data_IF_909519798978
#
_entry.id   IF_909519798978
#
_cell.length_a   1.000
_cell.length_b   1.000
_cell.length_c   1.000
_cell.angle_alpha   90.00
_cell.angle_beta   90.00
_cell.angle_gamma   90.00
#
_symmetry.space_group_name_H-M   'P 1'
#
loop_
_entity.id
_entity.type
_entity.pdbx_description
1 polymer ?
#
# COMPACT_ATOMS: atom_id res chain seq x y z
N UNK A 1 -4.11 -7.43 37.50
CA UNK A 1 -5.03 -7.09 37.63
C UNK A 1 -6.00 -6.57 38.95
N UNK A 2 -5.73 -5.74 39.02
CA UNK A 2 -6.58 -5.38 40.54
C UNK A 2 -7.51 -6.49 41.27
N UNK A 3 -7.22 -6.67 42.36
CA UNK A 3 -8.70 -7.65 43.01
C UNK A 3 -9.19 -7.14 44.11
N UNK A 4 -10.44 -7.10 44.64
CA UNK A 4 -10.87 -6.58 45.42
C UNK A 4 -10.44 -8.04 46.96
N UNK A 5 -11.20 -7.60 48.12
CA UNK A 5 -10.75 -8.16 49.23
C UNK A 5 -11.08 -9.19 49.34
N UNK A 6 -12.29 -9.97 48.37
CA UNK A 6 -12.96 -11.14 47.85
C UNK A 6 -12.09 -11.67 46.60
N UNK A 7 -11.30 -11.59 46.18
CA UNK A 7 -10.62 -12.06 44.95
C UNK A 7 -11.53 -11.68 43.72
N UNK A 8 -12.65 -10.64 43.55
CA UNK A 8 -13.06 -10.17 42.02
C UNK A 8 -12.42 -9.31 42.36
N UNK A 9 -12.40 -9.53 40.37
CA UNK A 9 -11.88 -7.99 39.65
C UNK A 9 -12.57 -6.70 40.13
N UNK A 10 -11.83 -5.65 40.35
CA UNK A 10 -11.79 -4.24 41.14
C UNK A 10 -11.61 -3.44 40.03
N UNK A 11 -13.34 -3.53 39.45
CA UNK A 11 -13.19 -2.67 37.77
C UNK A 11 -13.14 -1.41 38.01
N UNK A 12 -13.51 -0.82 39.18
CA UNK A 12 -13.49 0.56 39.83
C UNK A 12 -11.47 1.68 39.49
N UNK A 13 -11.25 0.67 40.47
CA UNK A 13 -9.88 0.68 40.66
C UNK A 13 -9.00 0.55 39.26
N UNK A 14 -9.40 -0.62 38.24
CA UNK A 14 -8.88 -0.60 37.08
C UNK A 14 -8.96 0.21 36.10
N UNK A 15 -10.26 1.38 36.25
CA UNK A 15 -10.29 1.93 35.77
C UNK A 15 -9.71 3.34 36.24
N UNK A 16 -9.60 3.05 37.36
CA UNK A 16 -9.02 4.72 37.80
C UNK A 16 -7.59 4.12 37.97
N UNK A 17 -6.63 3.46 37.77
CA UNK A 17 -5.34 3.00 37.66
C UNK A 17 -5.28 3.49 36.44
N UNK A 18 -5.93 2.79 34.92
CA UNK A 18 -5.72 3.11 33.75
C UNK A 18 -6.10 4.35 33.26
N UNK A 19 -6.57 5.36 33.92
CA UNK A 19 -6.88 6.70 33.68
C UNK A 19 -5.79 7.76 34.30
N UNK A 20 -5.23 7.16 36.21
CA UNK A 20 -4.02 8.32 35.90
C UNK A 20 -2.97 7.53 35.14
N UNK A 21 -2.61 6.54 34.61
CA UNK A 21 -1.62 5.93 33.46
C UNK A 21 -2.03 7.05 32.36
N UNK A 22 -2.69 6.89 31.48
CA UNK A 22 -3.53 7.97 30.69
C UNK A 22 -3.42 9.59 30.72
N UNK A 23 -3.89 9.99 31.77
CA UNK A 23 -3.61 11.37 32.11
C UNK A 23 -1.94 11.67 32.16
N UNK A 24 -1.01 10.70 32.97
CA UNK A 24 0.40 11.11 33.09
C UNK A 24 0.81 10.61 31.74
N UNK A 25 0.32 10.17 30.73
CA UNK A 25 0.91 10.65 29.64
C UNK A 25 0.17 11.57 28.26
N UNK A 26 -0.44 12.11 28.51
CA UNK A 26 -1.47 13.71 28.36
C UNK A 26 -2.26 12.64 27.09
N UNK A 27 -2.44 11.64 27.12
CA UNK A 27 -3.52 11.14 25.86
C UNK A 27 -5.00 11.24 26.52
N UNK A 28 -5.46 12.01 25.08
CA UNK A 28 -6.71 12.71 25.22
C UNK A 28 -7.75 11.46 25.12
N UNK A 29 -7.65 10.18 26.07
CA UNK A 29 -8.65 8.98 25.67
C UNK A 29 -9.51 9.00 27.21
N UNK A 30 -10.38 8.42 27.58
CA UNK A 30 -10.63 7.69 28.76
C UNK A 30 -10.59 6.31 28.65
N UNK A 31 -10.61 5.87 30.17
CA UNK A 31 -9.85 4.30 30.67
C UNK A 31 -11.61 3.96 29.93
N UNK A 32 -12.68 4.04 29.93
CA UNK A 32 -13.89 4.12 29.47
C UNK A 32 -14.05 3.87 27.69
N UNK A 33 -13.33 4.47 27.05
CA UNK A 33 -13.66 4.46 26.08
C UNK A 33 -13.69 3.21 25.11
N UNK A 34 -14.01 2.70 24.16
CA UNK A 34 -14.43 1.89 23.33
C UNK A 34 -12.88 2.00 22.12
N UNK A 35 -11.89 0.65 22.13
CA UNK A 35 -11.05 1.23 21.43
C UNK A 35 -11.06 0.82 19.86
N UNK A 36 -12.52 0.25 19.29
CA UNK A 36 -13.28 0.19 18.00
C UNK A 36 -13.02 1.96 17.38
N UNK A 37 -13.62 2.74 18.36
CA UNK A 37 -14.06 4.22 18.14
C UNK A 37 -12.78 4.89 17.89
N UNK A 38 -11.57 4.85 18.84
CA UNK A 38 -10.61 5.94 18.41
C UNK A 38 -10.21 5.33 17.31
N UNK A 39 -9.27 6.94 16.96
CA UNK A 39 -8.89 6.85 15.52
C UNK A 39 -7.06 6.15 15.72
N UNK A 40 -6.60 5.69 14.91
CA UNK A 40 -5.29 4.61 14.36
C UNK A 40 -4.61 4.85 15.87
N UNK A 41 -4.05 6.32 15.49
CA UNK A 41 -2.77 6.89 16.64
C UNK A 41 -3.53 7.21 18.13
N UNK A 42 -4.24 7.04 18.62
CA UNK A 42 -5.13 6.94 19.61
C UNK A 42 -4.98 5.43 20.45
N UNK A 43 -5.04 4.74 19.42
CA UNK A 43 -5.14 3.31 19.43
C UNK A 43 -3.46 2.53 20.38
N UNK A 44 -2.66 3.03 18.95
CA UNK A 44 -1.31 2.86 19.02
C UNK A 44 -0.65 3.74 20.50
N UNK A 45 -1.02 4.52 20.93
CA UNK A 45 -0.81 5.35 21.88
C UNK A 45 -1.60 4.53 23.17
N UNK A 46 -2.14 3.95 23.25
CA UNK A 46 -2.86 3.49 24.14
C UNK A 46 -2.19 2.02 24.37
N UNK A 47 -1.64 1.49 22.96
CA UNK A 47 -1.03 -0.01 23.33
C UNK A 47 0.52 0.42 24.09
N UNK A 48 1.03 1.49 23.93
CA UNK A 48 2.73 1.71 24.40
C UNK A 48 2.11 2.02 26.23
N UNK A 49 0.94 2.56 26.59
CA UNK A 49 0.24 2.89 28.11
C UNK A 49 0.28 1.75 28.51
N UNK A 50 -0.63 0.55 27.31
CA UNK A 50 -0.46 -0.52 28.47
C UNK A 50 1.25 -1.42 28.22
N UNK A 51 1.82 -1.23 27.61
CA UNK A 51 3.54 -2.02 27.97
C UNK A 51 3.79 -1.11 28.74
N UNK A 52 3.18 -0.38 29.33
CA UNK A 52 4.03 0.81 30.27
C UNK A 52 3.34 0.43 31.82
N UNK A 53 1.81 -0.16 31.44
CA UNK A 53 0.95 -0.39 32.80
C UNK A 53 1.96 -1.83 33.69
N UNK A 54 2.66 -2.14 32.86
CA UNK A 54 4.05 -3.22 33.46
C UNK A 54 5.41 -3.06 34.19
N UNK A 55 5.46 -2.02 34.25
CA UNK A 55 6.25 -1.23 34.53
C UNK A 55 7.88 -1.73 33.05
N UNK A 56 7.55 -1.83 32.11
CA UNK A 56 7.94 -1.84 30.96
C UNK A 56 9.29 -1.28 31.14
N UNK A 57 10.70 -1.76 30.92
CA UNK A 57 12.20 -0.86 31.02
C UNK A 57 12.41 -0.59 29.34
N UNK A 58 11.83 -1.74 28.78
CA UNK A 58 12.16 -1.87 27.45
C UNK A 58 10.84 -1.94 26.38
N UNK A 59 10.68 -1.22 25.42
CA UNK A 59 9.06 -1.27 24.37
C UNK A 59 9.97 -1.27 23.43
N UNK A 60 9.53 -2.40 22.77
CA UNK A 60 9.62 -2.48 21.30
C UNK A 60 8.12 -2.25 20.22
N UNK A 61 8.53 -1.17 19.47
CA UNK A 61 7.52 -0.62 18.24
C UNK A 61 8.00 -1.10 16.72
N UNK A 62 7.25 -1.69 16.03
CA UNK A 62 7.38 -2.39 15.51
C UNK A 62 5.99 -1.69 13.81
N UNK A 63 7.37 -1.23 13.21
CA UNK A 63 6.13 -0.35 12.33
C UNK A 63 4.87 0.64 12.84
N UNK A 64 5.07 1.53 13.90
CA UNK A 64 3.83 1.98 15.12
C UNK A 64 3.37 3.11 13.60
N UNK A 65 4.49 3.67 12.72
CA UNK A 65 3.30 4.65 12.20
C UNK A 65 2.91 4.43 10.63
N UNK A 66 2.74 3.18 10.41
CA UNK A 66 3.00 2.70 9.23
C UNK A 66 1.64 3.34 8.78
N UNK A 67 0.12 3.59 9.53
CA UNK A 67 -1.24 4.05 9.19
C UNK A 67 -1.80 5.43 9.69
N UNK A 68 -0.88 5.75 9.91
CA UNK A 68 -0.57 7.29 10.91
C UNK A 68 -0.36 8.23 9.48
N UNK A 69 -1.08 9.41 10.06
CA UNK A 69 -1.26 10.94 9.39
C UNK A 69 -0.14 11.50 9.95
N UNK A 70 0.94 12.31 9.13
CA UNK A 70 1.80 13.12 9.25
C UNK A 70 1.93 14.06 10.80
N UNK A 71 0.61 14.62 10.66
CA UNK A 71 -0.07 15.28 12.47
C UNK A 71 -0.35 14.58 13.42
N UNK A 72 -0.39 13.42 13.00
CA UNK A 72 -0.30 12.49 14.34
C UNK A 72 0.94 11.60 14.52
N UNK A 73 1.78 11.43 13.47
CA UNK A 73 3.35 11.37 14.12
C UNK A 73 3.85 12.03 15.17
N UNK A 74 3.75 13.77 15.49
CA UNK A 74 4.46 14.42 16.38
C UNK A 74 4.19 13.97 17.44
N UNK A 75 3.00 13.54 17.90
CA UNK A 75 2.45 13.01 19.28
C UNK A 75 2.97 11.65 19.48
N UNK A 76 3.05 11.13 18.45
CA UNK A 76 4.02 10.01 19.15
C UNK A 76 5.32 10.27 19.34
N UNK A 77 6.13 11.20 18.79
CA UNK A 77 7.50 11.67 18.77
C UNK A 77 7.85 11.64 19.98
N UNK A 78 6.77 12.93 20.33
CA UNK A 78 6.89 13.73 21.66
C UNK A 78 6.80 12.38 22.67
N UNK A 79 5.67 11.59 22.58
CA UNK A 79 5.38 10.75 24.07
C UNK A 79 7.05 9.73 23.85
N UNK A 80 7.72 9.42 22.57
CA UNK A 80 8.84 8.60 23.19
C UNK A 80 9.58 9.19 23.62
N UNK A 81 10.06 10.54 22.78
CA UNK A 81 10.97 11.54 23.54
C UNK A 81 10.74 11.34 24.98
N UNK A 82 9.26 12.00 25.23
CA UNK A 82 9.29 11.88 26.93
C UNK A 82 9.71 10.30 27.91
N UNK A 83 9.27 9.68 27.34
CA UNK A 83 9.52 8.08 27.67
C UNK A 83 10.82 7.48 27.71
N UNK A 84 11.45 7.87 26.83
CA UNK A 84 12.79 7.77 26.73
C UNK A 84 14.03 8.70 27.63
N UNK A 85 13.76 10.10 27.84
CA UNK A 85 14.08 11.05 28.92
C UNK A 85 13.73 10.19 30.14
N UNK A 86 13.09 9.46 30.84
CA UNK A 86 12.65 9.07 32.02
C UNK A 86 13.16 7.66 32.17
N UNK A 87 14.11 7.31 30.92
CA UNK A 87 15.02 6.35 31.28
C UNK A 87 14.54 4.66 30.66
N UNK A 88 13.05 4.94 30.05
CA UNK A 88 12.77 3.93 29.02
C UNK A 88 13.55 3.77 27.82
N UNK A 89 14.31 2.26 27.59
CA UNK A 89 14.54 1.94 26.21
C UNK A 89 13.26 1.24 25.13
N UNK A 90 14.16 2.40 23.99
CA UNK A 90 13.17 1.84 22.94
C UNK A 90 13.86 1.60 21.83
N UNK A 91 13.54 -0.06 21.47
CA UNK A 91 13.07 -0.80 20.05
C UNK A 91 12.66 -0.38 18.86
N UNK A 92 13.18 0.28 17.78
CA UNK A 92 12.31 1.09 16.94
C UNK A 92 12.20 0.32 15.74
N UNK A 93 11.60 0.21 14.74
CA UNK A 93 11.63 -0.63 13.68
C UNK A 93 10.50 0.03 12.56
N UNK A 94 11.46 0.89 11.66
CA UNK A 94 10.98 1.59 10.85
C UNK A 94 11.29 0.94 9.15
N UNK A 95 10.88 1.45 8.43
CA UNK A 95 11.74 1.77 7.07
C UNK A 95 11.45 2.97 6.47
N UNK A 96 10.55 4.17 7.41
CA UNK A 96 10.72 5.37 7.41
C UNK A 96 12.09 5.95 7.87
N UNK A 97 13.14 6.17 6.65
CA UNK A 97 14.12 6.60 7.11
C UNK A 97 14.15 8.20 8.26
N UNK A 98 13.21 9.00 7.47
CA UNK A 98 12.84 10.44 8.89
C UNK A 98 12.78 10.12 10.17
N UNK A 99 12.16 8.92 10.49
CA UNK A 99 11.79 8.22 11.45
C UNK A 99 13.05 8.24 12.32
N UNK A 100 13.45 7.61 11.55
CA UNK A 100 15.40 7.16 12.48
C UNK A 100 15.90 7.96 12.49
N UNK A 101 15.98 9.18 11.94
CA UNK A 101 17.23 10.41 12.32
C UNK A 101 16.35 11.48 13.14
N UNK A 102 14.92 11.24 13.36
CA UNK A 102 14.54 12.14 14.18
C UNK A 102 14.52 11.39 16.01
N UNK A 103 14.11 9.99 15.85
CA UNK A 103 13.86 9.37 16.84
C UNK A 103 14.94 8.25 17.64
N UNK A 104 16.00 8.15 16.74
CA UNK A 104 17.06 6.98 17.24
C UNK A 104 18.40 7.81 17.09
N UNK A 105 19.02 6.87 18.50
CA UNK A 105 20.85 7.45 18.63
C UNK A 105 21.63 6.98 17.62
N UNK A 106 21.33 5.27 17.81
CA UNK A 106 21.52 3.84 16.89
C UNK A 106 20.93 3.07 15.77
N UNK A 107 21.68 3.01 15.26
CA UNK A 107 21.08 2.32 14.05
C UNK A 107 21.88 0.87 13.86
N UNK A 108 20.38 -0.05 13.85
CA UNK A 108 21.21 -1.50 13.74
C UNK A 108 20.68 -1.93 12.35
N UNK A 109 21.17 -2.35 11.34
CA UNK A 109 21.05 -2.57 9.65
C UNK A 109 20.45 -4.17 9.59
N UNK A 110 19.91 -4.53 9.24
CA UNK A 110 19.37 -5.75 9.20
C UNK A 110 19.08 -6.38 7.74
N UNK A 111 19.45 -7.67 7.27
CA UNK A 111 19.05 -7.71 5.88
C UNK A 111 18.96 -9.30 5.52
N UNK A 112 17.79 -9.75 4.84
CA UNK A 112 17.19 -11.21 4.90
C UNK A 112 18.07 -12.52 6.77
N UNK A 113 17.23 -11.65 7.76
CA UNK A 113 17.58 -11.83 8.70
C UNK A 113 18.87 -11.83 9.33
N UNK A 114 19.74 -11.05 8.62
CA UNK A 114 21.40 -11.08 8.77
C UNK A 114 21.83 -9.66 9.62
N UNK A 115 22.45 -9.59 10.71
CA UNK A 115 23.00 -7.96 11.05
C UNK A 115 24.03 -7.90 9.50
N UNK A 116 23.67 -6.90 9.04
CA UNK A 116 25.01 -6.31 8.24
C UNK A 116 25.88 -5.03 8.95
N UNK A 117 25.34 -4.06 9.81
CA UNK A 117 25.66 -3.20 10.27
C UNK A 117 25.25 -2.21 11.62
N UNK A 118 26.21 -1.97 12.50
CA UNK A 118 25.60 -1.31 13.78
C UNK A 118 26.45 0.17 13.93
N UNK A 119 25.86 1.25 14.32
CA UNK A 119 26.38 2.61 14.53
C UNK A 119 25.36 3.48 15.25
N UNK A 120 25.77 4.69 14.91
CA UNK A 120 25.26 5.88 15.89
C UNK A 120 24.41 5.81 14.73
N UNK A 121 23.31 6.69 14.22
CA UNK A 121 22.66 7.90 13.60
C UNK A 121 23.50 8.50 12.80
N UNK A 122 24.21 9.44 13.30
CA UNK A 122 24.88 10.70 12.95
C UNK A 122 26.05 9.75 12.12
N UNK A 123 26.74 9.19 11.81
CA UNK A 123 27.43 8.03 10.98
C UNK A 123 26.41 8.05 9.46
N UNK A 124 25.33 8.39 9.23
CA UNK A 124 24.72 7.35 7.97
C UNK A 124 24.17 9.15 7.68
N UNK A 125 23.87 8.86 6.35
CA UNK A 125 22.89 9.33 5.60
C UNK A 125 21.65 8.66 5.08
N UNK A 126 20.54 9.08 4.31
CA UNK A 126 19.55 8.32 3.97
C UNK A 126 19.87 7.33 3.16
N UNK A 127 20.71 7.69 1.91
CA UNK A 127 20.81 7.30 0.90
C UNK A 127 22.06 6.09 1.32
N UNK A 128 22.72 6.27 2.41
CA UNK A 128 24.03 4.93 3.02
C UNK A 128 23.03 4.12 3.52
N UNK A 129 22.16 4.22 4.34
CA UNK A 129 21.46 3.24 5.14
C UNK A 129 20.76 2.45 4.49
N UNK A 130 19.47 2.79 2.98
CA UNK A 130 18.80 2.76 1.79
C UNK A 130 19.84 1.34 1.40
N UNK A 131 20.91 1.83 0.75
CA UNK A 131 21.84 1.24 0.56
C UNK A 131 22.38 0.20 1.24
N UNK A 132 22.56 -0.04 2.37
CA UNK A 132 23.18 -0.96 2.91
C UNK A 132 22.05 -2.03 3.46
N UNK A 133 20.53 -1.65 3.79
CA UNK A 133 19.50 -2.44 3.76
C UNK A 133 19.12 -3.32 2.21
N UNK A 134 18.99 -2.45 1.53
CA UNK A 134 19.07 -3.17 0.19
C UNK A 134 19.82 -3.81 -0.86
N UNK A 135 21.26 -3.41 0.09
CA UNK A 135 22.74 -4.10 -0.64
C UNK A 135 23.02 -3.66 -1.74
N UNK A 136 22.63 -3.06 -2.34
CA UNK A 136 22.79 -2.03 -3.60
C UNK A 136 22.80 -0.72 -3.91
N UNK A 137 23.46 0.02 -4.93
CA UNK A 137 23.82 1.64 -5.04
C UNK A 137 22.38 2.59 -5.30
N UNK A 138 21.88 3.32 -4.05
CA UNK A 138 20.37 3.71 -4.09
C UNK A 138 20.03 4.14 -5.63
N UNK A 139 21.23 4.45 -6.27
CA UNK A 139 20.94 5.30 -7.36
C UNK A 139 19.40 4.79 -8.66
N UNK A 140 19.14 3.72 -8.00
CA UNK A 140 18.48 3.21 -9.32
C UNK A 140 17.02 2.25 -8.30
N UNK A 141 16.18 2.80 -6.98
CA UNK A 141 15.07 2.31 -6.52
C UNK A 141 14.23 2.56 -7.70
N UNK A 142 14.30 3.54 -8.56
CA UNK A 142 13.18 3.51 -9.59
C UNK A 142 13.58 3.39 -11.11
N UNK A 143 13.52 1.47 -11.94
CA UNK A 143 14.66 1.36 -12.59
C UNK A 143 13.71 2.21 -14.05
N UNK A 144 14.99 2.77 -14.51
CA UNK A 144 14.65 3.41 -15.97
C UNK A 144 13.95 2.54 -16.82
N UNK A 145 12.48 2.57 -17.76
CA UNK A 145 12.42 2.58 -19.10
C UNK A 145 12.33 3.26 -20.11
N UNK A 146 12.10 2.55 -21.50
CA UNK A 146 11.77 3.45 -22.61
C UNK A 146 10.77 3.74 -22.75
N UNK A 147 9.32 4.35 -22.48
CA UNK A 147 8.57 3.95 -22.95
C UNK A 147 8.07 5.13 -24.41
N UNK A 148 7.18 4.53 -25.07
CA UNK A 148 6.55 4.70 -26.39
C UNK A 148 5.01 4.78 -26.00
N UNK A 149 4.72 5.91 -26.38
CA UNK A 149 3.15 5.84 -26.07
C UNK A 149 2.52 5.62 -26.90
N UNK A 150 1.72 4.09 -26.84
CA UNK A 150 1.08 3.92 -28.27
C UNK A 150 -0.48 4.64 -28.43
N UNK A 151 -1.24 3.84 -29.08
CA UNK A 151 -2.45 4.60 -29.39
C UNK A 151 -3.46 4.07 -27.62
N UNK A 152 -4.66 5.11 -27.61
CA UNK A 152 -5.63 5.17 -26.23
C UNK A 152 -6.28 3.74 -26.28
N UNK A 153 -5.60 3.26 -25.26
CA UNK A 153 -6.48 1.68 -25.03
C UNK A 153 -7.57 1.48 -24.25
N UNK A 154 -7.84 2.93 -23.25
CA UNK A 154 -8.54 3.11 -22.12
C UNK A 154 -9.10 4.81 -22.44
N UNK A 155 -10.51 5.25 -22.73
CA UNK A 155 -10.93 6.58 -22.60
C UNK A 155 -11.86 6.34 -21.13
N UNK A 156 -11.77 7.48 -19.92
CA UNK A 156 -13.33 7.82 -19.46
C UNK A 156 -13.08 9.19 -20.11
N UNK A 157 -14.53 9.55 -20.22
CA UNK A 157 -15.35 10.70 -20.32
C UNK A 157 -16.19 11.30 -19.26
N UNK A 158 -16.00 12.42 -18.66
CA UNK A 158 -17.02 13.08 -17.85
C UNK A 158 -17.32 12.09 -16.96
N UNK A 159 -16.59 11.25 -16.35
CA UNK A 159 -17.49 10.47 -14.97
C UNK A 159 -17.26 11.58 -13.88
N UNK A 160 -18.65 11.11 -13.49
CA UNK A 160 -19.47 12.18 -11.76
C UNK A 160 -19.88 10.29 -11.31
N UNK A 161 -19.79 10.92 -10.19
CA UNK A 161 -20.43 10.35 -8.71
C UNK A 161 -20.69 10.88 -7.92
N UNK A 162 -21.55 10.93 -7.32
CA UNK A 162 -21.83 11.83 -5.91
C UNK A 162 -21.21 11.75 -4.99
N UNK A 163 -20.74 12.80 -5.06
CA UNK A 163 -19.55 12.99 -4.03
C UNK A 163 -18.38 12.34 -3.28
N UNK A 164 -17.68 11.71 -4.63
CA UNK A 164 -16.52 10.89 -5.15
C UNK A 164 -16.08 11.93 -6.20
N UNK A 165 -16.84 11.70 -7.52
CA UNK A 165 -15.73 12.02 -8.59
C UNK A 165 -16.96 13.17 -9.51
N UNK A 166 -16.48 14.36 -10.70
CA UNK A 166 -16.79 15.74 -10.65
C UNK A 166 -16.48 15.80 -12.25
N UNK A 167 -17.00 15.36 -13.27
CA UNK A 167 -16.29 15.19 -14.29
C UNK A 167 -15.05 15.31 -14.62
N UNK A 168 -14.49 13.37 -14.06
CA UNK A 168 -13.05 12.91 -14.09
C UNK A 168 -12.91 12.39 -15.59
N UNK A 169 -12.26 13.16 -16.32
CA UNK A 169 -11.58 12.48 -17.81
C UNK A 169 -10.21 12.23 -18.26
N UNK A 170 -9.91 11.23 -18.41
CA UNK A 170 -8.58 10.68 -18.74
C UNK A 170 -8.84 10.03 -19.64
N UNK A 171 -7.21 9.42 -20.46
CA UNK A 171 -6.91 8.44 -21.44
C UNK A 171 -5.42 7.83 -20.85
N UNK A 172 -5.73 6.44 -20.94
CA UNK A 172 -4.54 5.46 -20.65
C UNK A 172 -4.01 5.11 -22.14
N UNK A 173 -2.15 5.18 -22.52
CA UNK A 173 -2.14 4.66 -23.59
C UNK A 173 -1.15 3.26 -23.75
N UNK A 174 -1.47 2.55 -24.86
CA UNK A 174 -0.72 1.05 -24.90
C UNK A 174 0.53 1.30 -24.31
N UNK A 175 1.02 0.70 -23.76
CA UNK A 175 2.66 0.45 -23.40
C UNK A 175 2.77 1.35 -21.77
N UNK A 176 1.66 2.31 -21.41
CA UNK A 176 2.16 3.15 -20.69
C UNK A 176 1.83 3.18 -19.27
N UNK A 177 2.32 3.70 -18.54
CA UNK A 177 1.85 3.67 -16.78
C UNK A 177 1.52 5.23 -16.27
N UNK A 178 0.65 5.19 -16.48
CA UNK A 178 -0.36 6.41 -16.21
C UNK A 178 -0.90 6.71 -14.59
N UNK A 179 0.17 7.66 -14.23
CA UNK A 179 -0.37 7.60 -12.41
C UNK A 179 -1.51 8.93 -12.60
N UNK A 180 -1.99 8.72 -11.45
CA UNK A 180 -3.13 9.28 -10.31
C UNK A 180 -2.31 9.71 -9.08
N UNK A 181 -2.50 11.28 -9.13
CA UNK A 181 -2.11 11.92 -8.03
C UNK A 181 -3.13 12.59 -7.40
N UNK A 182 -2.87 13.16 -6.11
CA UNK A 182 -3.92 13.79 -5.49
C UNK A 182 -4.16 13.88 -4.04
N UNK A 183 -4.41 14.20 -3.03
CA UNK A 183 -4.51 14.42 -1.59
C UNK A 183 -5.58 12.66 -1.36
N UNK A 184 -5.35 13.01 -0.11
CA UNK A 184 -6.39 11.76 0.67
C UNK A 184 -7.72 12.21 0.41
N UNK A 185 -8.66 11.25 -0.02
CA UNK A 185 -10.03 11.81 -0.63
C UNK A 185 -10.26 12.70 -1.87
N UNK A 186 -9.25 12.84 -2.62
CA UNK A 186 -8.95 12.90 -4.49
C UNK A 186 -10.13 12.61 -4.68
N UNK A 187 -10.00 11.35 -5.07
CA UNK A 187 -11.46 10.14 -5.84
C UNK A 187 -10.48 9.66 -6.64
N UNK A 188 -9.06 9.34 -6.31
CA UNK A 188 -8.14 8.28 -6.93
C UNK A 188 -8.99 6.56 -7.06
N UNK A 189 -9.21 6.24 -5.91
CA UNK A 189 -9.19 4.95 -5.78
C UNK A 189 -11.00 4.98 -6.41
N UNK A 190 -11.46 6.11 -5.80
CA UNK A 190 -13.09 6.06 -6.62
C UNK A 190 -13.08 6.27 -8.21
N UNK A 191 -12.19 6.64 -8.74
CA UNK A 191 -11.96 6.45 -10.38
C UNK A 191 -11.42 5.19 -11.07
N UNK A 192 -10.10 4.34 -10.43
CA UNK A 192 -9.98 3.48 -10.54
C UNK A 192 -11.80 2.27 -10.48
N UNK A 193 -12.36 2.36 -9.24
CA UNK A 193 -13.25 1.65 -8.94
C UNK A 193 -14.46 1.88 -9.66
N UNK A 194 -14.65 2.78 -10.36
CA UNK A 194 -15.69 3.85 -10.93
C UNK A 194 -15.26 2.65 -12.91
N UNK A 195 -13.72 2.94 -12.95
CA UNK A 195 -13.42 2.27 -14.32
C UNK A 195 -14.00 0.56 -14.33
N UNK A 196 -13.69 -0.40 -13.12
CA UNK A 196 -13.62 -1.39 -13.07
C UNK A 196 -15.10 -1.71 -12.88
N UNK A 197 -16.39 -0.37 -12.89
CA UNK A 197 -17.57 -0.98 -12.15
C UNK A 197 -17.37 -1.77 -10.64
N UNK A 198 -16.63 -0.97 -10.17
CA UNK A 198 -16.92 -1.99 -8.90
C UNK A 198 -17.71 -1.00 -8.00
N UNK A 199 -17.64 0.16 -8.31
CA UNK A 199 -18.81 1.45 -7.89
C UNK A 199 -19.59 1.93 -9.31
N UNK A 200 -20.83 1.86 -9.00
CA UNK A 200 -21.71 2.65 -9.84
C UNK A 200 -21.35 4.45 -10.30
N UNK A 201 -21.31 4.74 -11.29
CA UNK A 201 -21.39 5.94 -11.40
C UNK A 201 -23.00 6.64 -12.35
N UNK A 202 -22.75 7.95 -11.44
CA UNK A 202 -24.25 8.46 -12.08
C UNK A 202 -24.44 9.07 -13.77
N UNK A 203 -22.89 9.51 -14.54
CA UNK A 203 -23.15 9.86 -15.61
C UNK A 203 -21.49 9.53 -16.15
N UNK A 204 -21.50 9.64 -17.48
CA UNK A 204 -19.81 9.91 -18.07
C UNK A 204 -20.29 8.40 -18.88
N UNK A 205 -18.68 8.66 -19.55
CA UNK A 205 -18.71 7.17 -20.90
C UNK A 205 -16.78 6.80 -20.29
N UNK A 206 -17.18 5.51 -20.74
CA UNK A 206 -16.01 4.41 -20.68
C UNK A 206 -15.96 3.55 -22.46
N UNK A 207 -14.56 4.33 -23.07
CA UNK A 207 -14.07 3.72 -23.84
C UNK A 207 -13.10 2.83 -23.88
N UNK A 208 -12.84 1.34 -24.54
CA UNK A 208 -11.61 0.41 -24.25
C UNK A 208 -11.67 0.15 -26.01
N UNK A 209 -10.64 0.37 -26.27
CA UNK A 209 -9.63 0.01 -28.02
C UNK A 209 -10.47 1.05 -28.50
N UNK A 210 -11.12 2.22 -28.76
CA UNK A 210 -12.09 2.86 -29.11
C UNK A 210 -13.80 2.65 -29.10
N UNK A 211 -13.84 1.71 -28.26
CA UNK A 211 -14.93 1.17 -28.37
C UNK A 211 -15.81 1.38 -26.77
N UNK A 212 -17.47 2.41 -27.06
CA UNK A 212 -17.77 2.62 -25.95
C UNK A 212 -17.78 1.28 -25.32
N UNK A 213 -17.96 1.07 -24.13
CA UNK A 213 -18.36 -0.08 -22.70
C UNK A 213 -19.16 0.35 -21.81
N UNK A 214 -20.04 -0.49 -21.32
CA UNK A 214 -21.19 -0.14 -20.07
C UNK A 214 -20.81 -1.56 -19.50
N UNK A 215 -20.09 -1.50 -18.19
CA UNK A 215 -19.84 -2.55 -17.37
C UNK A 215 -20.93 -2.67 -16.28
N UNK A 216 -21.75 -3.81 -16.13
CA UNK A 216 -22.87 -4.14 -15.31
C UNK A 216 -22.57 -4.49 -13.84
N UNK A 217 -20.76 -5.08 -13.78
CA UNK A 217 -20.20 -5.52 -12.67
C UNK A 217 -19.02 -5.98 -12.97
N UNK A 218 -17.98 -5.45 -12.00
CA UNK A 218 -16.34 -6.07 -12.09
C UNK A 218 -16.29 -7.21 -12.82
N UNK A 219 -16.79 -8.59 -13.14
CA UNK A 219 -16.74 -9.41 -13.79
C UNK A 219 -16.46 -9.47 -15.49
N UNK A 220 -17.55 -8.23 -15.96
CA UNK A 220 -17.82 -7.69 -16.79
C UNK A 220 -16.34 -7.34 -17.42
N UNK A 221 -15.91 -6.38 -16.47
CA UNK A 221 -14.64 -5.78 -16.60
C UNK A 221 -13.73 -6.44 -17.05
N UNK A 222 -13.34 -7.62 -16.22
CA UNK A 222 -12.76 -8.57 -15.81
C UNK A 222 -12.48 -9.67 -17.46
N UNK A 223 -13.64 -10.03 -17.71
CA UNK A 223 -13.87 -10.65 -18.90
C UNK A 223 -13.35 -9.87 -20.20
N UNK A 224 -13.49 -8.28 -19.79
CA UNK A 224 -13.16 -7.60 -21.27
C UNK A 224 -11.33 -7.46 -20.87
N UNK A 225 -10.50 -7.76 -20.17
CA UNK A 225 -9.49 -7.69 -20.27
C UNK A 225 -9.02 -6.62 -19.16
N UNK A 226 -9.59 -6.03 -18.30
CA UNK A 226 -8.99 -5.46 -17.12
C UNK A 226 -8.76 -6.27 -16.15
N UNK A 227 -7.94 -6.08 -15.38
CA UNK A 227 -7.47 -6.31 -13.88
C UNK A 227 -7.27 -5.27 -12.84
N UNK A 228 -7.42 -5.65 -11.51
CA UNK A 228 -7.17 -4.47 -10.19
C UNK A 228 -6.43 -5.02 -9.09
N UNK A 229 -5.42 -4.22 -8.50
CA UNK A 229 -4.87 -4.45 -7.01
C UNK A 229 -5.41 -3.57 -7.01
N UNK A 230 -5.71 -3.68 -5.30
CA UNK A 230 -6.57 -2.91 -4.54
C UNK A 230 -5.04 -2.90 -3.72
N UNK A 231 -5.57 -1.39 -2.98
CA UNK A 231 -5.25 -0.49 -1.67
C UNK A 231 -4.84 -1.52 -0.33
N UNK A 232 -5.99 -2.68 -0.15
CA UNK A 232 -5.95 -3.33 1.15
C UNK A 232 -5.94 -4.88 0.51
N UNK A 233 -4.35 -5.08 -0.03
CA UNK A 233 -4.24 -6.68 -0.32
C UNK A 233 -5.01 -7.56 0.79
N UNK A 234 -4.52 -7.17 2.10
CA UNK A 234 -4.92 -8.12 3.21
C UNK A 234 -6.34 -8.72 3.30
N UNK A 235 -7.47 -7.69 2.65
CA UNK A 235 -8.67 -7.86 2.94
C UNK A 235 -9.93 -7.71 1.19
N UNK A 236 -9.10 -7.30 0.50
CA UNK A 236 -9.55 -7.36 -0.54
C UNK A 236 -8.83 -8.14 -1.67
N UNK A 237 -7.23 -8.12 -1.68
CA UNK A 237 -6.41 -8.79 -2.82
C UNK A 237 -6.22 -9.95 -2.62
N UNK A 238 -6.33 -10.68 -1.56
CA UNK A 238 -5.59 -12.00 -1.00
C UNK A 238 -7.03 -12.80 -0.40
N UNK A 239 -6.85 -14.45 -0.42
CA UNK A 239 -7.76 -14.93 0.44
C UNK A 239 -6.98 -15.33 1.35
N UNK A 240 -6.09 -14.95 2.56
CA UNK A 240 -5.30 -14.78 3.35
C UNK A 240 -5.42 -16.54 3.74
N UNK A 241 -6.46 -16.95 4.07
CA UNK A 241 -6.52 -18.50 4.67
C UNK A 241 -6.33 -19.32 3.67
N UNK A 242 -6.23 -19.25 2.39
CA UNK A 242 -5.95 -20.77 1.28
C UNK A 242 -4.45 -19.79 0.94
N UNK A 243 -3.85 -21.46 0.24
CA UNK A 243 -2.88 -21.23 -0.48
C UNK A 243 -2.58 -20.73 -1.87
N UNK A 244 -1.14 -20.09 -2.37
CA UNK A 244 -0.81 -19.34 -3.29
C UNK A 244 -1.74 -20.06 -4.68
N UNK A 245 -1.47 -20.99 -4.64
CA UNK A 245 -1.85 -21.82 -6.40
C UNK A 245 -3.77 -21.29 -6.14
N UNK A 246 -4.57 -21.36 -5.15
CA UNK A 246 -6.04 -20.78 -5.59
C UNK A 246 -6.22 -19.27 -5.20
N UNK A 247 -5.13 -18.39 -4.36
CA UNK A 247 -5.10 -16.92 -4.57
C UNK A 247 -4.46 -16.80 -6.26
N UNK A 248 -3.65 -17.11 -6.96
CA UNK A 248 -2.85 -16.94 -8.41
C UNK A 248 -4.29 -16.98 -9.26
N UNK A 249 -4.58 -18.55 -9.17
CA UNK A 249 -5.41 -18.89 -10.36
C UNK A 249 -7.21 -18.41 -10.52
N UNK A 250 -7.58 -18.20 -8.91
CA UNK A 250 -8.73 -17.56 -9.03
C UNK A 250 -9.49 -16.45 -9.82
N UNK A 251 -9.25 -15.95 -10.41
CA UNK A 251 -9.63 -15.08 -11.69
C UNK A 251 -9.76 -15.63 -12.70
N UNK A 252 -9.19 -16.52 -12.73
CA UNK A 252 -8.68 -17.37 -14.15
C UNK A 252 -9.18 -18.74 -14.15
N UNK A 253 -10.18 -19.21 -13.32
CA UNK A 253 -10.37 -20.52 -13.25
C UNK A 253 -10.89 -21.47 -14.36
N UNK A 254 -11.97 -20.43 -15.06
CA UNK A 254 -12.07 -21.02 -16.77
C UNK A 254 -10.83 -21.36 -17.51
N UNK A 255 -9.68 -21.12 -17.28
CA UNK A 255 -8.52 -21.23 -18.09
C UNK A 255 -8.24 -23.03 -17.75
N UNK A 256 -8.40 -23.02 -17.10
CA UNK A 256 -7.79 -24.02 -16.26
C UNK A 256 -8.90 -25.32 -16.21
N UNK A 257 -10.11 -25.27 -16.44
CA UNK A 257 -10.93 -26.39 -16.64
C UNK A 257 -10.85 -27.13 -17.82
N UNK A 258 -11.19 -28.50 -17.42
CA UNK A 258 -10.89 -29.63 -18.80
C UNK A 258 -12.66 -29.77 -19.29
N UNK A 259 -12.69 -30.41 -20.66
CA UNK A 259 -13.56 -30.37 -21.22
C UNK A 259 -15.33 -30.49 -20.40
N UNK A 260 -14.98 -31.01 -19.23
CA UNK A 260 -16.03 -31.39 -18.65
C UNK A 260 -16.63 -30.26 -17.10
N UNK A 261 -16.08 -29.49 -17.79
CA UNK A 261 -15.91 -28.10 -16.18
C UNK A 261 -15.28 -28.48 -15.43
N UNK A 262 -14.49 -29.48 -15.30
CA UNK A 262 -13.33 -29.75 -14.03
C UNK A 262 -12.35 -28.93 -13.47
N UNK A 263 -12.26 -28.02 -13.14
CA UNK A 263 -10.76 -27.62 -12.61
C UNK A 263 -9.86 -28.73 -12.77
N UNK A 264 -8.40 -28.67 -13.19
CA UNK A 264 -7.07 -29.05 -13.11
C UNK A 264 -6.26 -28.52 -12.34
N UNK A 265 -6.03 -29.64 -11.40
CA UNK A 265 -5.38 -29.30 -10.16
C UNK A 265 -3.38 -28.68 -10.83
N UNK A 266 -3.03 -30.15 -11.57
CA UNK A 266 -2.05 -30.09 -12.32
C UNK A 266 -1.68 -28.81 -12.95
N UNK A 267 -2.30 -28.53 -13.73
CA UNK A 267 -2.74 -26.96 -14.44
C UNK A 267 -2.47 -25.83 -13.87
N UNK A 268 -3.22 -25.77 -12.48
CA UNK A 268 -3.13 -24.88 -11.77
C UNK A 268 -1.83 -24.23 -10.60
N UNK A 269 -1.22 -25.47 -10.34
CA UNK A 269 -0.19 -25.94 -9.81
C UNK A 269 0.79 -25.42 -11.04
N UNK A 270 1.38 -25.66 -12.42
CA UNK A 270 2.06 -25.68 -13.38
C UNK A 270 1.89 -24.00 -13.23
N UNK A 271 1.11 -23.72 -13.28
CA UNK A 271 1.08 -22.11 -13.86
C UNK A 271 1.36 -21.26 -12.70
N UNK A 272 0.68 -21.23 -11.49
CA UNK A 272 1.58 -20.97 -10.27
C UNK A 272 3.09 -21.24 -10.32
N UNK A 273 3.91 -22.60 -10.52
CA UNK A 273 5.05 -22.72 -10.22
C UNK A 273 5.64 -21.37 -11.49
N UNK A 274 5.43 -21.72 -12.65
CA UNK A 274 5.81 -20.32 -13.40
C UNK A 274 5.96 -18.58 -13.15
N UNK A 275 4.54 -18.60 -12.32
CA UNK A 275 5.13 -17.25 -11.61
C UNK A 275 5.70 -17.05 -10.39
N UNK A 276 5.98 -18.11 -9.58
CA UNK A 276 6.79 -18.33 -8.61
C UNK A 276 8.60 -17.94 -9.44
N UNK A 277 9.08 -18.91 -10.35
CA UNK A 277 10.00 -18.69 -10.87
C UNK A 277 10.13 -17.10 -11.64
N UNK A 278 8.95 -16.52 -12.50
CA UNK A 278 9.23 -15.34 -13.10
C UNK A 278 9.11 -14.26 -12.44
N UNK A 279 8.50 -14.19 -11.28
CA UNK A 279 8.08 -13.38 -10.34
C UNK A 279 9.14 -13.18 -9.00
N UNK A 280 10.07 -14.17 -8.79
CA UNK A 280 10.98 -14.38 -7.74
C UNK A 280 10.22 -14.48 -6.21
N UNK A 281 9.11 -15.58 -6.55
CA UNK A 281 8.41 -15.49 -5.15
C UNK A 281 8.85 -15.97 -4.35
N UNK A 282 8.87 -15.44 -2.76
CA UNK A 282 9.64 -16.27 -1.82
C UNK A 282 8.54 -16.63 -0.67
N UNK A 283 8.07 -17.80 -0.06
CA UNK A 283 8.97 -19.02 -0.32
C UNK A 283 8.58 -19.52 -1.75
N UNK A 284 9.09 -19.91 -2.19
CA UNK A 284 8.77 -20.83 -3.66
C UNK A 284 7.91 -22.10 -3.79
N UNK A 285 6.84 -22.04 -2.63
CA UNK A 285 6.61 -23.43 -2.19
C UNK A 285 5.07 -23.12 -2.69
N UNK A 286 4.15 -23.87 -3.87
CA UNK A 286 2.96 -23.23 -3.93
C UNK A 286 1.83 -23.67 -3.40
N UNK A 287 2.11 -24.59 -2.50
CA UNK A 287 1.02 -25.30 -1.29
C UNK A 287 1.08 -23.73 0.19
N UNK A 288 1.62 -23.12 0.27
CA UNK A 288 2.05 -22.12 1.09
C UNK A 288 0.61 -21.18 1.53
N UNK A 289 0.30 -20.96 2.46
CA UNK A 289 -1.07 -20.57 2.87
C UNK A 289 -0.47 -19.03 2.78
N UNK A 290 -1.22 -18.01 2.08
CA UNK A 290 -0.72 -16.59 1.65
C UNK A 290 -0.61 -15.41 3.18
N UNK A 291 -1.26 -16.15 3.77
CA UNK A 291 -1.02 -15.03 5.42
C UNK A 291 1.00 -15.42 6.02
N UNK A 292 1.18 -16.59 5.93
CA UNK A 292 2.67 -16.83 6.22
C UNK A 292 3.47 -16.44 5.22
N UNK A 293 3.03 -15.36 4.10
CA UNK A 293 4.21 -14.54 3.51
C UNK A 293 4.49 -13.78 3.65
N UNK A 294 5.67 -12.67 3.30
CA UNK A 294 5.59 -11.30 3.69
C UNK A 294 4.53 -10.19 3.01
N UNK A 295 4.50 -9.42 3.14
CA UNK A 295 4.10 -8.09 2.24
C UNK A 295 4.43 -8.12 1.11
N UNK A 296 6.06 -8.09 0.94
CA UNK A 296 6.37 -8.01 -0.67
C UNK A 296 5.60 -9.46 -1.55
N UNK A 297 6.02 -10.06 -0.83
CA UNK A 297 5.44 -11.54 -2.04
C UNK A 297 3.99 -11.66 -1.59
N UNK A 298 2.94 -11.10 -1.05
CA UNK A 298 2.01 -10.99 -1.21
C UNK A 298 1.70 -10.42 -2.05
N UNK A 299 2.33 -9.00 -2.23
CA UNK A 299 1.83 -8.37 -3.55
C UNK A 299 2.03 -8.98 -4.97
N UNK A 300 2.90 -9.49 -5.09
CA UNK A 300 3.87 -10.01 -6.09
C UNK A 300 2.55 -11.25 -6.81
N UNK A 301 2.28 -12.07 -5.50
CA UNK A 301 0.93 -12.90 -5.41
C UNK A 301 -0.09 -12.10 -6.21
N UNK A 302 -0.64 -11.34 -5.95
CA UNK A 302 -1.60 -10.39 -6.70
C UNK A 302 -1.75 -9.88 -7.87
N UNK A 303 -0.50 -9.24 -8.00
CA UNK A 303 0.19 -8.83 -9.30
C UNK A 303 0.22 -9.99 -10.27
N UNK A 304 0.89 -11.24 -9.61
CA UNK A 304 0.66 -12.69 -10.42
C UNK A 304 -0.25 -12.69 -11.03
N UNK A 305 -1.70 -13.18 -10.33
CA UNK A 305 -3.05 -13.29 -10.21
C UNK A 305 -3.00 -12.71 -11.47
N UNK A 306 -3.54 -11.29 -11.94
CA UNK A 306 -4.22 -10.51 -12.88
C UNK A 306 -2.81 -10.77 -14.23
N UNK A 307 -1.41 -11.28 -14.40
CA UNK A 307 -1.26 -11.45 -15.03
C UNK A 307 -1.78 -13.01 -15.87
N UNK A 308 -1.59 -13.88 -14.76
CA UNK A 308 -2.30 -15.11 -15.06
C UNK A 308 -3.64 -15.35 -15.70
N UNK A 309 -4.72 -13.98 -15.38
CA UNK A 309 -5.80 -14.13 -16.20
C UNK A 309 -6.06 -13.24 -17.56
N UNK A 310 -4.33 -13.09 -18.09
CA UNK A 310 -3.89 -12.54 -19.12
C UNK A 310 -4.90 -11.09 -19.56
N UNK A 311 -5.03 -9.96 -18.53
CA UNK A 311 -5.62 -8.57 -18.02
C UNK A 311 -4.70 -8.19 -19.16
N UNK A 312 -4.93 -6.93 -19.64
CA UNK A 312 -4.30 -5.77 -20.91
C UNK A 312 -3.86 -4.77 -20.45
N UNK A 313 -5.19 -4.39 -19.23
CA UNK A 313 -4.96 -3.33 -18.72
C UNK A 313 -5.01 -3.26 -16.94
N UNK A 314 -4.19 -3.08 -16.45
CA UNK A 314 -3.93 -3.16 -14.98
C UNK A 314 -4.42 -1.88 -14.10
N UNK A 315 -4.96 -1.90 -13.75
CA UNK A 315 -5.30 -0.77 -12.49
C UNK A 315 -5.23 -1.36 -10.86
N UNK A 316 -3.76 -0.34 -10.50
CA UNK A 316 -3.23 -0.27 -9.30
C UNK A 316 -3.18 0.37 -8.14
N UNK A 317 -3.41 0.74 -7.60
CA UNK A 317 -4.15 1.22 -6.23
C UNK A 317 -2.59 1.28 -4.73
N UNK A 318 -2.16 2.18 -4.83
CA UNK A 318 -0.93 1.78 -3.51
C UNK A 318 -0.19 0.37 -3.82
N UNK A 319 0.64 0.23 -5.16
CA UNK A 319 1.51 -0.86 -5.17
C UNK A 319 1.93 -1.59 -4.18
N UNK A 320 2.67 -0.40 -3.63
CA UNK A 320 3.86 -0.58 -2.83
C UNK A 320 3.83 -0.80 -1.46
N UNK A 321 2.33 -0.54 -0.99
CA UNK A 321 1.89 0.33 0.50
C UNK A 321 2.08 -1.33 1.78
N UNK A 322 2.81 -1.01 2.64
CA UNK A 322 2.95 -1.99 3.57
C UNK A 322 3.86 -2.99 2.95
N UNK A 323 5.11 -2.22 2.47
CA UNK A 323 6.33 -3.39 1.52
C UNK A 323 7.53 -2.79 2.10
N UNK A 324 8.39 -3.37 2.33
CA UNK A 324 9.92 -3.14 2.77
C UNK A 324 10.56 -2.24 1.31
N UNK A 325 11.27 -1.41 1.79
CA UNK A 325 12.22 -0.86 0.49
C UNK A 325 12.61 -1.67 -0.53
N UNK A 326 13.35 -3.01 -0.24
CA UNK A 326 13.77 -3.66 -1.16
C UNK A 326 12.58 -4.19 -1.64
N UNK A 327 11.87 -4.57 -1.76
CA UNK A 327 10.71 -5.38 -1.92
C UNK A 327 9.95 -4.52 -3.00
N UNK A 328 9.50 -2.87 -2.83
CA UNK A 328 9.29 -1.60 -3.44
C UNK A 328 10.27 -1.85 -4.67
N UNK A 329 11.14 -2.25 -4.95
CA UNK A 329 12.31 -1.91 -6.21
C UNK A 329 11.55 -3.68 -7.53
N UNK A 330 11.61 -4.41 -6.28
CA UNK A 330 11.19 -5.57 -7.23
C UNK A 330 10.03 -5.51 -7.79
N UNK A 331 9.32 -5.14 -7.40
CA UNK A 331 7.43 -4.90 -7.92
C UNK A 331 7.57 -2.98 -9.24
N UNK A 332 8.56 -2.35 -8.84
CA UNK A 332 8.83 -1.49 -9.96
C UNK A 332 9.36 -2.36 -10.76
N UNK A 333 10.19 -3.58 -11.12
CA UNK A 333 10.89 -3.98 -11.78
C UNK A 333 9.73 -4.67 -12.41
N UNK A 334 8.99 -5.39 -11.50
CA UNK A 334 7.94 -6.20 -12.54
C UNK A 334 6.73 -5.47 -13.14
N UNK A 335 6.45 -4.42 -13.18
CA UNK A 335 5.73 -3.33 -13.59
C UNK A 335 6.15 -2.84 -14.94
N UNK A 336 7.75 -2.43 -14.81
CA UNK A 336 8.37 -1.83 -15.99
C UNK A 336 8.45 -3.32 -17.28
N UNK A 337 8.68 -4.77 -16.57
CA UNK A 337 8.76 -5.71 -17.15
C UNK A 337 7.54 -5.77 -17.83
N UNK A 338 6.09 -5.59 -17.14
CA UNK A 338 4.54 -6.27 -17.49
C UNK A 338 4.47 -4.98 -19.09
N UNK A 339 5.03 -4.10 -18.71
CA UNK A 339 4.21 -2.54 -19.44
C UNK A 339 5.39 -3.07 -21.01
N UNK A 340 6.74 -3.12 -20.65
CA UNK A 340 7.49 -3.61 -21.96
C UNK A 340 6.61 -4.68 -22.84
N UNK A 341 6.29 -5.72 -22.29
CA UNK A 341 5.32 -6.78 -22.94
C UNK A 341 4.10 -6.37 -23.35
N UNK A 342 3.47 -5.06 -23.30
CA UNK A 342 1.96 -4.68 -24.40
C UNK A 342 1.26 -4.59 -22.78
N UNK A 343 1.46 -4.66 -21.75
CA UNK A 343 0.59 -4.29 -20.95
C UNK A 343 0.53 -2.68 -20.60
N UNK A 344 -0.69 -2.23 -20.30
CA UNK A 344 -0.84 -1.09 -19.82
C UNK A 344 -1.64 -0.48 -18.17
N UNK A 345 -0.23 0.23 -17.84
CA UNK A 345 -1.49 0.28 -15.95
C UNK A 345 -1.43 1.72 -15.79
N UNK A 346 -2.98 1.77 -15.38
CA UNK A 346 -3.35 3.15 -14.83
C UNK A 346 -2.96 2.86 -12.96
N UNK A 347 -2.30 3.78 -12.28
CA UNK A 347 -1.29 3.37 -11.09
C UNK A 347 -1.77 5.10 -10.14
N UNK A 348 -2.64 4.35 -8.82
CA UNK A 348 -2.50 5.15 -7.72
C UNK A 348 -1.42 5.05 -6.82
N UNK A 349 -0.54 6.31 -6.40
CA UNK A 349 -0.02 6.15 -5.08
C UNK A 349 -0.40 7.67 -4.52
N UNK A 350 0.08 7.64 -3.31
CA UNK A 350 0.18 8.08 -2.19
C UNK A 350 1.42 9.13 -2.20
N UNK A 351 2.59 8.19 -2.56
CA UNK A 351 3.88 8.80 -2.48
C UNK A 351 4.37 9.36 -3.68
N UNK A 352 4.26 10.53 -4.08
CA UNK A 352 4.73 11.58 -4.81
C UNK A 352 6.01 10.76 -5.90
N UNK A 353 7.35 10.14 -4.61
CA UNK A 353 8.53 9.86 -5.57
C UNK A 353 8.65 8.76 -6.41
N UNK A 354 7.05 7.87 -5.69
CA UNK A 354 7.48 6.57 -6.18
C UNK A 354 6.59 6.99 -7.92
N UNK A 355 5.37 8.04 -8.05
CA UNK A 355 4.54 8.27 -9.15
C UNK A 355 5.78 9.09 -10.24
N UNK A 356 6.63 10.17 -9.78
CA UNK A 356 7.38 10.42 -10.34
C UNK A 356 8.65 9.39 -11.31
N UNK A 357 9.09 8.43 -10.29
CA UNK A 357 9.93 7.38 -10.58
C UNK A 357 9.69 6.47 -11.35
N UNK A 358 8.17 6.21 -11.38
CA UNK A 358 7.85 4.72 -12.33
C UNK A 358 6.63 5.10 -13.36
N UNK A 359 6.44 6.19 -13.30
CA UNK A 359 5.16 6.58 -13.81
C UNK A 359 5.44 7.68 -15.47
N UNK A 360 4.89 7.37 -17.02
CA UNK A 360 5.11 7.98 -18.46
C UNK A 360 4.27 9.65 -18.29
N UNK A 361 3.31 9.43 -17.73
CA UNK A 361 2.72 10.94 -17.26
C UNK A 361 1.63 10.47 -15.68
N UNK A 362 1.21 12.02 -15.49
CA UNK A 362 0.50 12.05 -14.34
C UNK A 362 -0.62 13.17 -14.52
N UNK A 363 -1.57 12.21 -13.87
CA UNK A 363 -3.06 12.90 -13.80
C UNK A 363 -2.89 13.36 -12.51
N UNK A 364 -3.20 14.61 -11.90
CA UNK A 364 -3.51 14.93 -11.14
C UNK A 364 -5.34 15.81 -10.74
N UNK A 365 -5.73 14.77 -9.56
CA UNK A 365 -6.31 15.10 -8.67
C UNK A 365 -7.26 15.88 -7.91
N UNK A 366 -8.49 16.58 -7.67
CA UNK A 366 -7.91 17.24 -6.43
C UNK A 366 -9.81 17.25 -6.04
N UNK A 367 -10.29 16.58 -5.10
CA UNK A 367 -11.72 16.94 -4.78
C UNK A 367 -12.97 15.94 -5.74
N UNK A 368 -12.53 15.32 -6.42
CA UNK A 368 -13.19 14.30 -7.67
C UNK A 368 -12.72 15.17 -8.94
N UNK A 369 -12.25 15.98 -8.90
CA UNK A 369 -11.70 17.28 -10.26
C UNK A 369 -10.67 16.49 -10.69
N UNK A 370 -10.77 16.75 -12.01
CA UNK A 370 -9.45 16.95 -12.92
C UNK A 370 -8.85 17.95 -12.68
N UNK A 371 -7.34 18.32 -12.35
CA UNK A 371 -6.76 19.77 -12.11
C UNK A 371 -5.24 19.73 -12.75
N UNK A 372 -4.97 18.52 -12.99
CA UNK A 372 -3.85 18.86 -14.02
C UNK A 372 -3.17 17.34 -14.73
N UNK A 373 -2.74 17.59 -15.58
CA UNK A 373 -1.95 16.19 -16.68
C UNK A 373 -0.70 16.66 -16.45
N UNK A 374 0.23 15.95 -15.96
CA UNK A 374 1.79 16.53 -16.48
C UNK A 374 2.48 15.49 -17.21
N UNK A 375 3.21 15.78 -18.24
CA UNK A 375 4.54 15.14 -19.03
C UNK A 375 5.20 14.59 -17.97
N UNK A 376 6.48 13.78 -18.21
CA UNK A 376 7.40 13.10 -17.51
C UNK A 376 8.45 14.28 -17.70
N UNK A 377 8.49 15.67 -18.17
CA UNK A 377 9.51 16.30 -18.18
C UNK A 377 9.49 17.67 -17.41
N UNK A 378 8.22 17.56 -17.54
CA UNK A 378 7.46 18.07 -15.83
C UNK A 378 7.26 17.69 -14.48
N UNK A 379 7.53 16.44 -14.48
CA UNK A 379 7.11 15.93 -13.03
C UNK A 379 8.65 16.67 -11.88
N UNK A 380 7.74 17.25 -10.85
CA UNK A 380 8.11 17.69 -9.31
C UNK A 380 7.21 17.57 -8.37
N UNK A 381 8.20 17.49 -6.95
CA UNK A 381 6.72 17.32 -6.53
C UNK A 381 5.95 18.90 -5.94
N UNK A 382 6.58 19.96 -6.19
CA UNK A 382 6.03 21.00 -5.64
C UNK A 382 4.91 21.18 -6.95
N UNK A 383 5.16 20.89 -8.44
CA UNK A 383 4.35 21.26 -9.15
C UNK A 383 2.83 20.50 -9.13
N UNK A 384 2.99 18.80 -8.87
CA UNK A 384 1.92 18.12 -8.76
C UNK A 384 1.55 18.54 -7.36
N UNK A 385 2.18 19.13 -6.26
CA UNK A 385 1.39 19.19 -5.29
C UNK A 385 0.49 20.61 -4.99
N UNK A 386 0.77 21.95 -5.98
CA UNK A 386 0.32 22.51 -6.42
C UNK A 386 -0.80 22.36 -7.09
N UNK A 387 -1.22 21.59 -8.00
CA UNK A 387 -2.32 20.86 -8.93
C UNK A 387 -3.37 20.29 -7.69
N UNK A 388 -2.66 19.84 -7.08
CA UNK A 388 -3.44 18.75 -5.80
C UNK A 388 -3.82 19.80 -4.64
N UNK A 389 -3.16 20.46 -4.18
CA UNK A 389 -3.96 21.55 -3.54
C UNK A 389 -4.88 22.93 -3.72
N UNK A 390 -5.09 23.03 -5.45
CA UNK A 390 -5.61 24.08 -6.25
C UNK A 390 -6.66 23.97 -5.85
N UNK A 391 -7.18 25.32 -4.71
CA UNK A 391 -8.73 25.76 -4.38
C UNK A 391 -9.11 26.63 -5.87
N UNK A 392 -10.05 25.95 -6.68
CA UNK A 392 -10.97 26.46 -7.21
C UNK A 392 -11.22 27.84 -6.41
N UNK A 393 -11.24 29.18 -6.75
CA UNK A 393 -12.29 30.55 -6.73
C UNK A 393 -13.54 30.30 -7.38
#
# INVERSE_FOLDING_TARGET
>A
MPVNRFGKIDYKKMDQDAQALLDRLNLPVKATDCLLNLSVAKRQMVEIAKALSRNAKIVVLDEPTAVLAESELEGLFRLVHQLAGEGIGFIYISHRMKEIFELCTTVTIMRDGCLIENGNVEDYNIDLLINKMVGREVGDIYPKRSSKNGETILKATDLCRKGALDHVSLELHRGEILGLAGLAGAGRTETLRAIIAADPIDSGEIELYGKPVHFKNVRQALDSGLGIVPEERKTQGLLLKQNMIFNLTLPALSQYMNKFGRISPAACLKETQKYIDELHIRPGNPKIVTNNMSGGNQQKVVVARWIASNCKILLIDEPTRGVDVGAKREIYEILNRLVESGLSILMVSSELPELIGVCDRIVVLNEGKLTGVLEKSEFSEELIMSYAAKYRD
#
